data_IF_686784752038
#
_entry.id   IF_686784752038
#
_cell.length_a   1.000
_cell.length_b   1.000
_cell.length_c   1.000
_cell.angle_alpha   90.00
_cell.angle_beta   90.00
_cell.angle_gamma   90.00
#
_symmetry.space_group_name_H-M   'P 1'
#
loop_
_entity.id
_entity.type
_entity.pdbx_description
1 polymer ?
#
# COMPACT_ATOMS: atom_id res chain seq x y z
N UNK A 1 -10.16 -20.83 -43.54
CA UNK A 1 -11.13 -21.44 -43.15
C UNK A 1 -11.20 -21.25 -41.22
N UNK A 2 -10.24 -20.49 -40.99
CA UNK A 2 -9.74 -20.72 -39.42
C UNK A 2 -10.70 -20.04 -38.52
N UNK A 3 -11.03 -18.87 -39.47
CA UNK A 3 -11.84 -17.70 -38.38
C UNK A 3 -13.44 -18.26 -38.12
N UNK A 4 -14.08 -19.20 -38.24
CA UNK A 4 -14.99 -20.12 -38.20
C UNK A 4 -14.91 -20.75 -36.58
N UNK A 5 -13.40 -21.66 -36.83
CA UNK A 5 -13.05 -22.37 -35.42
C UNK A 5 -12.88 -21.19 -34.39
N UNK A 6 -12.26 -19.94 -34.74
CA UNK A 6 -11.75 -19.33 -33.78
C UNK A 6 -13.39 -18.27 -33.07
N UNK A 7 -14.07 -18.56 -33.46
CA UNK A 7 -15.59 -17.92 -32.90
C UNK A 7 -16.15 -19.22 -32.57
N UNK A 8 -16.49 -20.07 -33.05
CA UNK A 8 -16.82 -20.92 -32.27
C UNK A 8 -16.06 -21.86 -31.20
N UNK A 9 -14.98 -21.58 -30.75
CA UNK A 9 -13.87 -21.60 -29.43
C UNK A 9 -14.61 -20.35 -28.42
N UNK A 10 -14.73 -19.10 -28.70
CA UNK A 10 -14.51 -18.16 -28.01
C UNK A 10 -16.42 -17.81 -27.61
N UNK A 11 -17.57 -18.44 -28.79
CA UNK A 11 -18.47 -18.60 -28.25
C UNK A 11 -18.59 -19.67 -26.87
N UNK A 12 -17.39 -20.84 -27.46
CA UNK A 12 -17.88 -22.09 -26.12
C UNK A 12 -17.06 -21.36 -25.11
N UNK A 13 -16.33 -20.92 -25.04
CA UNK A 13 -15.23 -20.35 -23.76
C UNK A 13 -16.54 -19.37 -23.02
N UNK A 14 -17.28 -18.70 -23.45
CA UNK A 14 -18.57 -17.14 -22.98
C UNK A 14 -19.47 -18.58 -22.49
N UNK A 15 -19.79 -19.75 -23.09
CA UNK A 15 -20.96 -20.19 -22.65
C UNK A 15 -20.82 -20.78 -21.43
N UNK A 16 -19.31 -21.57 -21.60
CA UNK A 16 -18.47 -21.98 -20.00
C UNK A 16 -18.59 -21.12 -18.77
N UNK A 17 -18.59 -20.25 -19.45
CA UNK A 17 -18.31 -18.95 -18.03
C UNK A 17 -19.32 -18.60 -17.81
N UNK A 18 -20.78 -18.47 -18.54
CA UNK A 18 -22.06 -18.69 -17.95
C UNK A 18 -22.53 -19.62 -17.06
N UNK A 19 -21.89 -21.05 -17.95
CA UNK A 19 -22.29 -22.22 -16.59
C UNK A 19 -21.64 -22.12 -15.53
N UNK A 20 -20.38 -21.00 -15.28
CA UNK A 20 -19.82 -21.14 -14.40
C UNK A 20 -20.46 -20.26 -13.22
N UNK A 21 -21.09 -19.24 -13.87
CA UNK A 21 -21.58 -17.87 -13.11
C UNK A 21 -22.99 -18.68 -12.62
N UNK A 22 -23.57 -19.51 -13.62
CA UNK A 22 -24.94 -19.99 -12.80
C UNK A 22 -24.57 -20.85 -12.03
N UNK A 23 -23.72 -21.67 -11.93
CA UNK A 23 -23.28 -22.77 -10.52
C UNK A 23 -22.82 -22.05 -9.82
N UNK A 24 -22.69 -21.32 -9.68
CA UNK A 24 -22.09 -20.10 -8.18
C UNK A 24 -23.05 -19.27 -8.00
N UNK A 25 -24.18 -19.19 -8.37
CA UNK A 25 -25.10 -18.81 -7.50
C UNK A 25 -25.96 -20.17 -6.82
N UNK A 26 -25.66 -20.94 -6.89
CA UNK A 26 -26.54 -22.13 -5.53
C UNK A 26 -25.30 -21.71 -4.50
N UNK A 27 -24.43 -21.06 -4.69
CA UNK A 27 -23.59 -20.73 -3.69
C UNK A 27 -24.21 -19.28 -2.95
N UNK A 28 -25.03 -19.56 -1.87
CA UNK A 28 -25.35 -18.10 -1.11
C UNK A 28 -24.70 -17.48 -0.88
N UNK A 29 -24.65 -16.28 -1.47
CA UNK A 29 -23.90 -14.77 -1.69
C UNK A 29 -24.47 -13.84 -0.24
N UNK A 30 -23.59 -14.41 0.81
CA UNK A 30 -23.59 -14.01 2.15
C UNK A 30 -24.03 -12.44 2.17
N UNK A 31 -25.16 -12.13 2.31
CA UNK A 31 -26.24 -11.10 2.09
C UNK A 31 -24.99 -9.62 2.47
N UNK A 32 -24.87 -8.80 1.26
CA UNK A 32 -25.58 -7.71 1.55
C UNK A 32 -27.02 -7.16 1.23
N UNK A 33 -27.40 -7.27 2.75
CA UNK A 33 -28.84 -6.51 2.33
C UNK A 33 -29.16 -4.66 2.50
N UNK A 34 -28.87 -4.25 0.99
CA UNK A 34 -29.52 -3.30 0.64
C UNK A 34 -30.71 -2.92 0.80
N UNK A 35 -30.97 -2.50 2.75
CA UNK A 35 -32.35 -2.08 2.99
C UNK A 35 -32.41 -0.47 3.00
N UNK A 36 -33.72 -0.23 1.72
CA UNK A 36 -34.29 0.83 1.34
C UNK A 36 -35.01 1.32 2.50
N UNK A 37 -34.71 3.12 3.02
CA UNK A 37 -35.38 4.03 3.60
C UNK A 37 -36.82 3.89 3.45
N UNK A 38 -38.14 3.73 3.83
CA UNK A 38 -39.21 3.92 3.76
C UNK A 38 -39.99 4.81 4.98
N UNK A 39 -40.49 5.88 5.29
CA UNK A 39 -40.60 6.61 6.35
C UNK A 39 -41.64 6.43 7.13
N UNK A 40 -41.71 6.51 8.66
CA UNK A 40 -43.26 6.90 9.24
C UNK A 40 -42.73 6.48 10.64
N UNK A 41 -42.64 8.04 11.67
CA UNK A 41 -43.04 7.28 13.00
C UNK A 41 -41.95 8.00 14.01
N UNK A 42 -42.20 9.01 14.49
CA UNK A 42 -40.82 9.98 15.64
C UNK A 42 -41.56 9.69 17.35
N UNK A 43 -40.46 9.13 17.93
CA UNK A 43 -40.05 9.46 19.49
C UNK A 43 -38.60 9.58 19.57
N UNK A 44 -38.45 10.87 20.32
CA UNK A 44 -37.29 11.13 20.64
C UNK A 44 -36.70 10.76 22.15
N UNK A 45 -34.68 10.10 22.18
CA UNK A 45 -34.74 10.87 23.47
C UNK A 45 -33.20 10.36 23.14
N UNK A 46 -31.88 11.47 22.98
CA UNK A 46 -31.04 11.73 23.59
C UNK A 46 -30.07 10.83 23.49
N UNK A 47 -28.81 11.11 22.90
CA UNK A 47 -26.89 11.22 23.31
C UNK A 47 -26.59 9.85 23.28
N UNK A 48 -25.74 10.02 21.75
CA UNK A 48 -24.08 9.87 22.23
C UNK A 48 -23.43 10.71 20.56
N UNK A 49 -23.11 11.08 20.77
CA UNK A 49 -22.33 12.26 19.92
C UNK A 49 -21.45 11.69 18.76
N UNK A 50 -21.37 11.29 17.41
CA UNK A 50 -20.52 10.88 16.67
C UNK A 50 -19.24 12.31 16.41
N UNK A 51 -18.49 12.17 16.82
CA UNK A 51 -18.04 13.28 16.43
C UNK A 51 -17.03 12.97 15.12
N UNK A 52 -17.99 13.54 13.71
CA UNK A 52 -17.17 13.54 12.76
C UNK A 52 -15.90 14.51 12.44
N UNK A 53 -14.82 13.33 12.59
CA UNK A 53 -13.54 14.58 12.64
C UNK A 53 -13.35 14.59 11.22
N UNK A 54 -13.55 15.77 10.65
CA UNK A 54 -12.65 16.33 9.46
C UNK A 54 -11.53 15.74 9.04
N UNK A 55 -11.81 15.15 7.70
CA UNK A 55 -10.47 15.16 6.99
C UNK A 55 -9.10 15.39 6.99
N UNK A 56 -8.15 15.62 6.89
CA UNK A 56 -7.01 16.29 7.10
C UNK A 56 -6.98 16.53 5.25
N UNK A 57 -7.12 17.78 4.66
CA UNK A 57 -7.38 17.95 3.12
C UNK A 57 -5.85 18.44 2.67
N UNK A 58 -5.12 17.59 2.35
CA UNK A 58 -4.24 17.44 1.07
C UNK A 58 -3.88 18.61 1.23
N UNK A 59 -2.40 19.04 0.77
CA UNK A 59 -1.30 20.04 0.13
C UNK A 59 -1.95 20.64 -1.26
N UNK A 60 -2.30 21.73 -1.66
CA UNK A 60 -2.49 22.46 -2.67
C UNK A 60 -1.06 21.52 -3.49
N UNK A 61 -1.07 21.38 -4.75
CA UNK A 61 -0.20 20.70 -5.90
C UNK A 61 1.12 21.58 -6.06
N UNK A 62 0.80 23.06 -5.60
CA UNK A 62 1.77 23.96 -5.98
C UNK A 62 3.11 24.01 -4.97
N UNK A 63 2.91 22.73 -3.74
CA UNK A 63 3.66 22.89 -3.04
C UNK A 63 4.65 21.58 -3.30
N UNK A 64 4.20 20.73 -4.12
CA UNK A 64 4.43 19.31 -4.45
C UNK A 64 5.84 19.54 -4.98
N UNK A 65 6.97 18.88 -4.55
CA UNK A 65 8.30 18.56 -5.94
C UNK A 65 7.82 18.19 -7.30
N UNK A 66 8.53 17.64 -7.78
CA UNK A 66 8.51 16.96 -9.37
C UNK A 66 8.51 15.69 -8.95
N UNK A 67 7.57 14.31 -9.30
CA UNK A 67 7.26 13.20 -8.56
C UNK A 67 6.45 13.22 -7.77
N UNK A 68 6.43 14.39 -6.80
CA UNK A 68 5.66 13.88 -5.22
C UNK A 68 3.80 13.57 -5.65
N UNK A 69 3.75 12.74 -4.95
CA UNK A 69 2.15 12.15 -4.63
C UNK A 69 1.55 13.14 -4.11
N UNK A 70 0.37 13.66 -3.88
CA UNK A 70 -0.84 13.48 -3.14
C UNK A 70 -1.71 12.93 -2.30
N UNK A 71 -1.78 13.00 -1.07
CA UNK A 71 -2.39 11.90 -0.15
C UNK A 71 -3.06 12.65 0.68
N UNK A 72 -4.58 11.88 1.25
CA UNK A 72 -5.46 12.13 2.86
C UNK A 72 -4.87 11.07 3.59
N UNK A 73 -4.95 11.33 4.33
CA UNK A 73 -4.85 10.69 6.26
C UNK A 73 -5.87 11.48 7.08
N UNK A 74 -6.11 10.88 7.85
CA UNK A 74 -6.99 10.73 9.16
C UNK A 74 -6.16 12.47 10.16
N UNK A 75 -6.69 12.95 10.46
CA UNK A 75 -6.31 14.25 11.65
C UNK A 75 -5.46 13.86 12.20
N UNK A 76 -5.35 12.99 12.94
CA UNK A 76 -4.24 12.30 14.08
C UNK A 76 -4.46 10.60 14.01
N UNK A 77 -3.02 9.98 13.96
CA UNK A 77 -2.66 9.05 14.23
C UNK A 77 -4.18 8.35 15.31
N UNK A 78 -4.25 6.83 15.05
CA UNK A 78 -4.91 6.39 15.66
C UNK A 78 -4.67 5.35 16.85
N UNK A 79 -3.13 4.94 16.29
CA UNK A 79 -1.99 4.55 17.57
C UNK A 79 -1.22 4.83 17.89
N UNK A 80 -0.97 5.06 19.18
CA UNK A 80 -0.43 6.15 19.93
C UNK A 80 0.16 5.11 20.83
N UNK A 81 1.63 5.84 21.07
CA UNK A 81 2.38 5.34 22.25
C UNK A 81 3.61 3.56 22.38
N UNK A 82 3.91 3.52 20.51
CA UNK A 82 4.48 2.76 20.18
C UNK A 82 5.63 2.42 20.23
N UNK A 83 6.20 1.40 20.73
CA UNK A 83 8.15 1.53 21.21
C UNK A 83 8.56 1.27 19.77
N UNK A 84 10.04 0.87 19.67
CA UNK A 84 10.92 0.45 19.04
C UNK A 84 10.55 -1.30 18.95
N UNK A 85 10.31 -1.69 19.96
CA UNK A 85 10.45 -2.72 20.07
C UNK A 85 9.03 -3.57 19.98
N UNK A 86 8.05 -3.15 19.91
CA UNK A 86 7.13 -3.21 19.15
C UNK A 86 6.94 -3.32 17.80
N UNK A 87 7.80 -2.02 16.98
CA UNK A 87 7.76 -1.86 16.01
C UNK A 87 8.52 -3.06 14.94
N UNK A 88 9.68 -3.51 16.10
CA UNK A 88 10.59 -5.07 15.59
C UNK A 88 9.65 -6.18 15.43
N UNK A 89 8.86 -6.10 16.46
CA UNK A 89 8.46 -7.05 17.00
C UNK A 89 6.57 -7.40 16.12
N UNK A 90 5.92 -7.08 15.85
CA UNK A 90 4.81 -6.58 15.47
C UNK A 90 4.48 -6.08 13.86
N UNK A 91 5.36 -5.00 13.81
CA UNK A 91 5.61 -4.65 12.47
C UNK A 91 6.51 -4.97 11.36
N UNK A 92 7.56 -5.97 12.40
CA UNK A 92 9.16 -6.40 11.22
C UNK A 92 9.77 -5.11 10.84
N UNK A 93 9.76 -3.96 11.71
CA UNK A 93 10.92 -3.17 11.22
C UNK A 93 11.96 -2.84 12.03
N UNK A 94 13.22 -4.19 11.12
CA UNK A 94 14.06 -4.63 11.46
C UNK A 94 15.22 -3.76 11.82
N UNK A 95 14.80 -2.62 10.87
CA UNK A 95 16.03 -1.64 10.24
C UNK A 95 15.85 -0.34 10.88
N UNK A 96 14.67 -0.12 11.30
CA UNK A 96 14.04 0.88 11.60
C UNK A 96 14.86 2.19 12.53
N UNK A 97 15.75 1.49 13.52
CA UNK A 97 16.84 3.18 13.69
C UNK A 97 18.04 3.76 12.84
N UNK A 98 17.97 2.21 12.04
CA UNK A 98 18.99 2.92 10.55
C UNK A 98 18.70 3.72 10.06
N UNK A 99 17.56 3.01 9.03
CA UNK A 99 16.17 4.24 8.30
C UNK A 99 16.01 5.28 8.88
N UNK A 100 16.16 5.49 9.85
CA UNK A 100 15.84 7.25 11.06
C UNK A 100 16.92 7.63 10.96
N UNK A 101 18.09 7.35 11.29
CA UNK A 101 19.41 8.14 11.38
C UNK A 101 19.66 8.68 9.70
N UNK A 102 19.45 7.81 9.00
CA UNK A 102 20.05 8.44 7.51
C UNK A 102 19.21 8.72 7.13
N UNK A 103 17.81 8.95 7.81
CA UNK A 103 16.24 10.11 6.60
C UNK A 103 16.52 11.42 7.49
N UNK A 104 17.01 11.66 8.59
CA UNK A 104 17.32 12.48 9.51
C UNK A 104 18.30 13.36 8.85
N UNK A 105 19.68 12.30 8.64
CA UNK A 105 20.61 13.00 7.72
C UNK A 105 20.23 13.48 6.73
N UNK A 106 19.58 12.82 6.20
CA UNK A 106 19.46 13.25 4.19
C UNK A 106 18.85 14.64 4.50
N UNK A 107 17.76 14.75 5.21
CA UNK A 107 17.10 15.54 5.41
C UNK A 107 17.33 17.17 6.45
N UNK A 108 19.04 17.11 6.82
CA UNK A 108 19.57 17.87 7.94
C UNK A 108 19.28 17.94 8.97
N UNK A 109 17.96 16.89 9.64
CA UNK A 109 17.54 16.96 10.58
C UNK A 109 18.08 15.95 11.99
N UNK A 110 19.30 15.64 11.68
CA UNK A 110 19.78 14.98 12.57
C UNK A 110 20.41 15.98 13.74
N UNK A 111 20.06 15.44 14.99
CA UNK A 111 21.03 16.52 15.75
C UNK A 111 21.97 15.45 16.97
N UNK A 112 22.85 16.22 17.03
CA UNK A 112 24.51 15.78 17.35
C UNK A 112 24.55 14.90 18.95
N UNK A 113 23.28 15.65 19.49
CA UNK A 113 23.47 15.42 20.61
C UNK A 113 22.43 14.06 21.30
N UNK A 114 21.27 14.05 20.09
CA UNK A 114 20.56 12.97 20.72
C UNK A 114 19.67 11.93 19.66
N UNK A 115 20.43 11.04 19.12
CA UNK A 115 19.99 10.08 18.03
C UNK A 115 19.49 9.02 18.45
N UNK A 116 19.43 8.08 19.27
CA UNK A 116 19.46 6.67 19.61
C UNK A 116 18.00 6.34 19.33
N UNK A 117 16.45 7.48 18.90
CA UNK A 117 15.36 6.74 18.42
C UNK A 117 14.65 6.17 19.39
N UNK A 118 15.25 5.59 21.04
CA UNK A 118 14.64 4.55 21.50
C UNK A 118 13.90 5.88 22.80
N UNK A 119 13.87 6.87 23.50
CA UNK A 119 12.90 7.60 24.00
C UNK A 119 11.73 8.04 23.64
N UNK A 120 12.03 7.70 22.11
CA UNK A 120 10.82 8.58 21.26
C UNK A 120 9.66 6.86 21.56
N UNK A 121 8.08 7.81 21.46
CA UNK A 121 6.95 7.23 21.81
C UNK A 121 6.33 7.33 19.81
N UNK A 122 6.55 6.38 19.13
CA UNK A 122 5.89 6.78 17.85
C UNK A 122 4.09 6.53 18.12
N UNK A 123 3.46 7.53 16.42
CA UNK A 123 2.27 7.55 16.61
C UNK A 123 1.94 7.14 15.18
N UNK A 124 1.50 5.80 14.92
CA UNK A 124 0.92 5.21 13.85
C UNK A 124 -0.19 5.25 13.01
N UNK A 125 -0.77 5.46 11.95
CA UNK A 125 -1.45 5.36 11.06
C UNK A 125 -2.16 4.12 10.42
N UNK A 126 -3.14 3.72 10.71
CA UNK A 126 -3.30 3.04 10.16
C UNK A 126 -3.60 2.62 8.52
N UNK A 127 -3.83 3.42 7.80
CA UNK A 127 -3.79 3.65 6.36
C UNK A 127 -3.49 5.06 6.17
N UNK A 128 -3.31 5.10 4.42
CA UNK A 128 -3.42 6.09 3.88
C UNK A 128 -4.23 6.21 2.91
N UNK A 129 -4.79 7.03 2.18
CA UNK A 129 -5.01 7.08 0.84
C UNK A 129 -4.22 8.18 -0.09
N UNK A 130 -3.65 7.39 -1.46
CA UNK A 130 -3.08 8.08 -2.41
C UNK A 130 -3.56 8.05 -3.45
N UNK A 131 -3.69 10.21 -3.42
CA UNK A 131 -4.67 10.56 -4.77
C UNK A 131 -3.89 10.19 -6.07
N UNK A 132 -4.43 9.72 -6.74
CA UNK A 132 -4.39 9.33 -8.09
C UNK A 132 -4.94 10.25 -9.18
N UNK A 133 -3.58 10.72 -10.06
CA UNK A 133 -3.76 11.36 -11.10
C UNK A 133 -5.29 11.20 -11.99
N UNK A 134 -6.10 11.85 -12.55
CA UNK A 134 -7.13 11.60 -13.30
C UNK A 134 -6.28 11.46 -14.63
N UNK A 135 -6.91 10.47 -15.57
CA UNK A 135 -6.95 9.73 -16.83
C UNK A 135 -7.74 10.53 -17.38
N UNK A 136 -7.92 11.36 -18.58
CA UNK A 136 -8.64 11.88 -19.30
C UNK A 136 -9.79 10.91 -20.41
N UNK A 137 -8.50 9.65 -20.38
CA UNK A 137 -8.79 9.26 -21.36
C UNK A 137 -10.07 7.82 -20.68
N UNK A 138 -9.96 7.53 -19.51
CA UNK A 138 -10.90 6.62 -18.32
C UNK A 138 -12.04 7.82 -17.50
N UNK A 139 -11.47 8.61 -16.75
CA UNK A 139 -12.08 9.10 -15.77
C UNK A 139 -11.26 10.47 -15.61
N UNK A 140 -12.61 11.54 -15.50
CA UNK A 140 -12.31 12.78 -15.11
C UNK A 140 -12.02 13.11 -13.65
N UNK A 141 -12.11 11.61 -13.10
CA UNK A 141 -11.97 12.68 -11.79
C UNK A 141 -10.92 11.51 -10.95
N UNK A 142 -10.39 12.06 -9.86
CA UNK A 142 -8.97 11.79 -9.37
C UNK A 142 -9.47 10.47 -8.41
N UNK A 143 -9.01 9.22 -8.55
CA UNK A 143 -9.01 7.64 -7.62
C UNK A 143 -8.22 8.02 -6.52
N UNK A 144 -8.94 7.74 -5.87
CA UNK A 144 -8.55 7.64 -4.28
C UNK A 144 -7.64 6.16 -3.87
N UNK A 145 -6.32 5.77 -3.43
CA UNK A 145 -5.96 4.55 -3.51
C UNK A 145 -5.57 4.30 -2.29
N UNK A 146 -5.75 3.27 -1.49
CA UNK A 146 -6.12 3.23 -0.15
C UNK A 146 -4.73 1.92 -0.28
N UNK A 147 -3.70 2.66 0.78
CA UNK A 147 -2.22 1.94 1.81
C UNK A 147 -2.31 1.56 2.94
N UNK A 148 -2.60 0.25 2.89
CA UNK A 148 -2.86 -0.33 4.50
C UNK A 148 -1.49 -0.80 5.35
N UNK A 149 -0.73 0.13 6.43
CA UNK A 149 -0.29 -1.04 7.26
C UNK A 149 -0.30 -1.10 8.86
N UNK A 150 -1.26 -1.95 9.20
CA UNK A 150 -1.57 -2.40 10.46
C UNK A 150 -1.01 -4.07 10.91
N UNK A 151 -0.66 -4.01 11.77
CA UNK A 151 0.06 -5.45 12.74
C UNK A 151 -0.86 -5.65 13.03
N UNK A 152 -0.78 -7.16 13.28
CA UNK A 152 -2.26 -8.47 13.64
C UNK A 152 -2.47 -7.60 15.02
N UNK A 153 -3.85 -7.85 14.87
CA UNK A 153 -4.98 -7.19 15.69
C UNK A 153 -5.56 -8.55 16.66
N UNK A 154 -5.26 -8.91 18.19
CA UNK A 154 -5.81 -10.20 18.39
C UNK A 154 -7.83 -9.91 18.87
N UNK A 155 -7.92 -11.16 19.20
CA UNK A 155 -9.53 -10.77 19.61
C UNK A 155 -9.58 -9.91 20.78
N UNK A 156 -10.03 -8.84 20.28
CA UNK A 156 -10.57 -8.13 21.83
C UNK A 156 -11.99 -8.06 21.53
N UNK A 157 -12.02 -8.64 23.07
CA UNK A 157 -13.94 -8.33 24.22
C UNK A 157 -13.75 -6.99 24.62
N UNK A 158 -14.32 -6.11 24.00
CA UNK A 158 -15.15 -5.07 24.56
C UNK A 158 -16.59 -5.01 25.04
N UNK A 159 -16.82 -5.28 26.20
CA UNK A 159 -18.10 -5.27 27.12
C UNK A 159 -18.98 -7.06 26.37
N UNK A 160 -19.74 -6.73 25.74
CA UNK A 160 -20.22 -8.11 24.99
C UNK A 160 -20.42 -8.25 23.88
N UNK A 161 -19.04 -7.28 22.92
CA UNK A 161 -18.87 -7.30 21.62
C UNK A 161 -17.75 -8.04 21.68
N UNK A 162 -17.56 -9.44 20.91
CA UNK A 162 -16.53 -10.13 20.85
C UNK A 162 -15.92 -9.78 19.20
N UNK A 163 -14.49 -9.02 18.74
CA UNK A 163 -13.72 -8.41 17.54
C UNK A 163 -13.28 -9.86 17.03
N UNK A 164 -13.77 -9.77 15.87
CA UNK A 164 -13.35 -11.36 14.88
C UNK A 164 -11.31 -10.81 15.02
N UNK A 165 -10.19 -11.58 14.63
CA UNK A 165 -9.43 -11.42 14.46
C UNK A 165 -8.57 -11.09 13.28
N UNK A 166 -8.34 -10.11 13.18
CA UNK A 166 -7.42 -9.13 11.73
C UNK A 166 -6.49 -9.46 12.21
N UNK A 167 -6.10 -10.38 10.82
CA UNK A 167 -4.28 -10.56 10.18
C UNK A 167 -3.89 -9.03 10.35
N UNK A 168 -2.31 -9.37 9.90
CA UNK A 168 -1.45 -8.35 10.00
C UNK A 168 -1.58 -7.84 8.34
N UNK A 169 -1.37 -6.81 8.17
CA UNK A 169 -2.06 -5.88 6.62
C UNK A 169 -0.86 -5.02 6.15
N UNK A 170 -0.16 -5.52 5.14
CA UNK A 170 1.37 -4.72 5.12
C UNK A 170 1.47 -4.46 3.29
N UNK A 171 0.29 -3.42 3.09
CA UNK A 171 0.64 -3.14 1.37
C UNK A 171 1.83 -3.27 0.94
N UNK A 172 1.96 -3.50 -0.78
CA UNK A 172 2.95 -2.95 -1.60
C UNK A 172 2.44 -1.85 -2.39
N UNK A 173 3.50 -1.19 -2.46
CA UNK A 173 3.33 -0.27 -3.46
C UNK A 173 4.59 0.26 -4.46
N UNK A 174 4.32 0.92 -5.46
CA UNK A 174 5.15 2.04 -5.90
C UNK A 174 5.63 3.22 -5.29
N UNK A 175 7.14 3.31 -4.99
CA UNK A 175 7.44 4.44 -4.68
C UNK A 175 9.23 4.92 -5.08
N UNK A 176 9.50 5.56 -4.95
CA UNK A 176 10.64 6.67 -5.50
C UNK A 176 11.52 6.75 -4.39
N UNK A 177 12.97 6.02 -4.58
CA UNK A 177 13.75 5.90 -3.31
C UNK A 177 14.25 7.39 -3.30
N UNK A 178 14.07 8.30 -4.38
CA UNK A 178 14.84 9.62 -4.16
C UNK A 178 14.32 10.45 -5.15
N UNK A 179 13.90 11.82 -5.12
CA UNK A 179 13.16 13.03 -6.24
C UNK A 179 14.41 13.34 -6.70
N UNK A 180 14.73 13.46 -8.07
CA UNK A 180 15.52 14.94 -8.94
C UNK A 180 15.62 15.85 -8.40
N UNK A 181 16.63 16.65 -8.18
CA UNK A 181 15.84 17.97 -7.96
C UNK A 181 15.99 19.09 -8.54
N UNK A 182 16.21 19.05 -9.82
CA UNK A 182 15.29 19.40 -10.73
C UNK A 182 14.64 18.63 -11.92
N UNK A 183 13.23 19.34 -12.26
CA UNK A 183 12.42 18.76 -13.12
C UNK A 183 13.24 18.74 -14.83
N UNK A 184 14.00 19.43 -15.21
CA UNK A 184 14.75 18.56 -16.26
C UNK A 184 15.44 17.38 -16.20
N UNK A 185 15.79 16.55 -15.26
CA UNK A 185 15.89 15.02 -15.55
C UNK A 185 14.60 14.16 -15.31
N UNK A 186 14.87 13.89 -16.44
CA UNK A 186 13.93 11.91 -16.33
C UNK A 186 14.03 11.42 -15.59
N UNK A 187 12.23 11.22 -15.14
CA UNK A 187 12.34 10.09 -13.55
C UNK A 187 13.01 8.74 -13.94
N UNK A 188 12.79 8.45 -15.22
CA UNK A 188 13.39 7.49 -16.21
C UNK A 188 14.94 7.02 -15.90
N UNK A 189 15.74 8.56 -15.18
CA UNK A 189 17.33 7.70 -15.01
C UNK A 189 17.21 7.17 -13.75
N UNK A 190 16.32 7.02 -13.11
CA UNK A 190 16.03 6.37 -11.82
C UNK A 190 15.63 5.20 -11.99
N UNK A 191 14.96 4.52 -13.40
CA UNK A 191 14.87 3.20 -13.31
C UNK A 191 13.24 3.72 -14.12
N UNK A 192 12.22 2.57 -14.57
CA UNK A 192 11.13 2.98 -14.96
C UNK A 192 10.57 3.67 -14.45
N UNK A 193 10.03 5.16 -15.05
CA UNK A 193 9.38 6.55 -14.06
C UNK A 193 10.13 6.58 -12.49
N UNK A 194 11.49 6.20 -12.18
CA UNK A 194 12.18 6.11 -10.95
C UNK A 194 11.32 5.43 -9.98
N UNK A 195 10.57 4.69 -10.39
CA UNK A 195 9.51 3.48 -9.54
C UNK A 195 10.33 2.77 -8.98
N UNK A 196 9.98 2.22 -7.67
CA UNK A 196 10.65 0.84 -7.00
C UNK A 196 9.31 -0.14 -6.51
N UNK A 197 9.43 -1.07 -6.21
CA UNK A 197 8.18 -1.98 -5.24
C UNK A 197 9.10 -2.01 -3.99
N UNK A 198 7.91 -1.64 -3.52
CA UNK A 198 7.98 -1.85 -1.90
C UNK A 198 7.25 -1.88 -1.08
N UNK A 199 7.00 -2.73 0.29
CA UNK A 199 6.26 -3.01 1.19
C UNK A 199 6.11 -2.27 2.08
N UNK A 200 4.89 -1.48 2.70
CA UNK A 200 4.92 -0.66 3.60
C UNK A 200 4.90 -1.29 5.19
N UNK A 201 5.85 -1.05 6.03
CA UNK A 201 5.67 -1.92 6.92
C UNK A 201 4.86 -0.61 8.31
N UNK A 202 5.07 -0.01 8.16
CA UNK A 202 4.48 1.26 9.26
C UNK A 202 4.62 2.66 8.28
N UNK A 203 3.34 3.39 8.69
CA UNK A 203 3.38 4.77 8.64
C UNK A 203 2.79 5.58 10.14
N UNK A 204 4.00 6.90 9.76
CA UNK A 204 4.30 7.05 11.55
C UNK A 204 4.33 8.83 11.28
N UNK A 205 3.59 9.43 12.23
CA UNK A 205 4.73 11.00 12.22
C UNK A 205 5.26 11.15 13.15
N UNK A 206 6.82 11.80 12.36
CA UNK A 206 8.14 12.23 13.07
C UNK A 206 8.06 12.60 14.54
N UNK A 207 8.14 11.75 15.26
CA UNK A 207 8.49 12.25 17.33
C UNK A 207 8.86 13.17 17.10
N UNK A 208 8.04 14.40 17.65
CA UNK A 208 8.20 16.08 17.66
C UNK A 208 10.04 16.32 18.60
N UNK A 209 10.30 15.02 19.58
CA UNK A 209 11.45 14.74 20.04
C UNK A 209 12.33 14.68 19.36
N UNK A 210 12.41 14.00 18.56
CA UNK A 210 13.36 14.21 17.55
C UNK A 210 13.59 15.16 16.56
N UNK A 211 12.75 15.57 15.55
CA UNK A 211 12.55 16.56 14.82
C UNK A 211 11.27 16.55 14.36
N UNK A 212 10.92 17.80 13.33
CA UNK A 212 9.46 18.10 12.95
C UNK A 212 9.52 18.06 11.57
N UNK A 213 8.26 16.84 10.88
CA UNK A 213 8.56 16.55 9.59
C UNK A 213 7.27 17.09 8.94
N UNK A 214 7.11 17.75 7.62
CA UNK A 214 5.74 18.54 7.33
C UNK A 214 5.23 17.59 6.77
N UNK A 215 5.15 16.01 6.67
CA UNK A 215 4.18 15.15 6.39
C UNK A 215 4.42 13.35 7.06
N UNK A 216 3.51 12.99 6.91
CA UNK A 216 3.61 11.47 7.97
C UNK A 216 5.01 10.79 7.04
N UNK A 217 5.66 9.88 7.28
CA UNK A 217 6.64 9.02 7.00
C UNK A 217 6.46 8.05 6.96
N UNK A 218 6.87 6.85 6.27
CA UNK A 218 6.82 5.29 5.96
C UNK A 218 7.91 4.82 6.22
N UNK A 219 8.16 3.16 6.99
CA UNK A 219 8.69 2.77 6.84
C UNK A 219 8.78 1.21 5.90
N UNK A 220 9.32 1.51 4.75
CA UNK A 220 9.42 0.79 3.65
C UNK A 220 10.36 -0.43 3.79
N UNK A 221 10.29 -1.58 3.06
CA UNK A 221 10.91 -2.94 2.60
C UNK A 221 11.00 -2.64 1.19
N UNK A 222 12.05 -2.66 0.59
CA UNK A 222 12.25 -2.45 -0.93
C UNK A 222 12.55 -3.65 -1.72
N UNK A 223 11.57 -4.13 -2.48
CA UNK A 223 12.38 -5.07 -3.59
C UNK A 223 13.31 -4.66 -4.52
N UNK A 224 13.79 -5.66 -5.41
CA UNK A 224 14.79 -5.19 -6.87
C UNK A 224 14.38 -4.82 -7.43
N UNK A 225 15.40 -3.77 -8.43
CA UNK A 225 14.88 -3.00 -8.43
C UNK A 225 14.38 -3.53 -10.20
N UNK A 226 13.34 -2.87 -11.02
CA UNK A 226 12.63 -2.91 -12.30
C UNK A 226 13.27 -3.19 -13.66
N UNK A 227 14.45 -4.14 -13.25
CA UNK A 227 15.26 -4.17 -14.69
C UNK A 227 15.06 -5.83 -15.45
N UNK A 228 14.35 -6.68 -14.72
CA UNK A 228 14.34 -8.01 -15.28
C UNK A 228 12.68 -8.17 -15.77
N UNK A 229 12.66 -8.19 -16.55
CA UNK A 229 11.15 -8.64 -17.49
C UNK A 229 11.29 -9.99 -17.91
N UNK A 230 10.39 -10.69 -17.44
CA UNK A 230 9.93 -11.94 -18.14
C UNK A 230 9.04 -11.99 -19.70
N UNK A 231 10.00 -12.45 -20.23
CA UNK A 231 9.64 -12.82 -21.66
C UNK A 231 8.01 -13.20 -22.60
N UNK A 232 7.17 -14.01 -21.19
CA UNK A 232 6.00 -14.59 -21.83
C UNK A 232 5.23 -13.58 -21.09
N UNK A 233 5.16 -13.42 -19.84
CA UNK A 233 4.16 -12.37 -19.16
C UNK A 233 4.59 -10.72 -19.60
N UNK A 234 5.61 -10.59 -19.95
CA UNK A 234 6.22 -8.98 -20.29
C UNK A 234 5.74 -8.08 -18.86
N UNK A 235 5.89 -8.92 -17.75
CA UNK A 235 6.05 -8.57 -16.41
C UNK A 235 7.56 -8.58 -15.66
N UNK A 236 7.80 -7.32 -14.99
CA UNK A 236 8.70 -7.04 -14.44
C UNK A 236 8.93 -8.03 -12.89
N UNK A 237 10.04 -9.21 -12.88
CA UNK A 237 10.05 -9.97 -12.06
C UNK A 237 11.03 -9.02 -11.42
N UNK A 238 10.14 -8.99 -9.54
CA UNK A 238 11.07 -8.81 -7.99
C UNK A 238 11.44 -10.03 -7.36
N UNK A 239 12.35 -9.32 -6.94
CA UNK A 239 12.54 -10.08 -5.40
C UNK A 239 12.38 -9.06 -3.93
N UNK A 240 12.71 -9.63 -2.52
CA UNK A 240 13.26 -9.12 -1.58
C UNK A 240 14.81 -8.75 -1.83
N UNK A 241 15.13 -7.19 -1.39
CA UNK A 241 16.13 -6.55 -1.92
C UNK A 241 16.98 -7.10 -0.49
N UNK A 242 17.82 -7.62 -0.36
CA UNK A 242 18.21 -7.86 0.76
C UNK A 242 20.17 -7.60 0.64
N UNK A 243 20.31 -7.10 1.54
CA UNK A 243 21.82 -6.81 2.09
C UNK A 243 22.49 -7.64 2.80
N UNK A 244 23.36 -8.47 2.81
CA UNK A 244 23.77 -9.54 4.12
C UNK A 244 22.56 -10.56 4.46
N UNK A 245 21.57 -10.73 3.71
CA UNK A 245 20.37 -11.49 4.66
C UNK A 245 19.64 -10.63 5.37
N UNK A 246 19.18 -9.26 5.16
CA UNK A 246 18.34 -8.20 6.07
C UNK A 246 18.48 -7.66 4.74
N UNK A 247 17.20 -7.40 4.77
CA UNK A 247 15.67 -6.52 3.74
C UNK A 247 16.59 -5.07 3.97
N UNK A 248 16.54 -4.69 2.41
CA UNK A 248 16.95 -3.11 2.20
C UNK A 248 15.63 -2.25 2.55
N UNK A 249 15.46 -1.45 3.81
CA UNK A 249 14.90 -0.65 4.36
C UNK A 249 14.93 1.00 3.99
N UNK A 250 14.00 1.74 4.28
CA UNK A 250 14.22 3.52 4.32
C UNK A 250 12.94 3.77 5.40
N UNK A 251 13.35 4.86 5.39
CA UNK A 251 12.16 5.59 5.56
C UNK A 251 12.15 6.94 4.68
N UNK A 252 10.86 6.93 4.31
CA UNK A 252 10.35 8.17 3.43
C UNK A 252 9.00 8.76 3.81
N UNK A 253 9.19 10.13 2.77
CA UNK A 253 7.77 10.55 2.87
C UNK A 253 6.58 9.87 2.40
N UNK A 254 5.28 9.83 2.82
CA UNK A 254 4.17 9.51 2.14
C UNK A 254 4.24 10.21 0.64
N UNK A 255 4.36 11.49 0.88
CA UNK A 255 4.29 12.03 -0.68
C UNK A 255 5.50 11.42 -1.70
N UNK A 256 6.40 10.62 -1.20
CA UNK A 256 6.70 9.61 -2.60
C UNK A 256 6.58 8.39 -2.94
N UNK A 257 5.54 8.00 -2.07
CA UNK A 257 4.35 6.68 -2.54
C UNK A 257 3.95 7.14 -3.80
N UNK A 258 4.11 6.54 -4.81
CA UNK A 258 3.61 6.86 -6.19
C UNK A 258 1.81 6.40 -6.09
N UNK A 259 1.66 4.82 -5.87
CA UNK A 259 0.59 4.24 -5.88
C UNK A 259 0.70 2.88 -4.80
N UNK A 260 -0.47 2.59 -4.37
CA UNK A 260 -0.64 0.76 -4.23
C UNK A 260 -0.16 -0.11 -5.57
N UNK A 261 0.37 -1.57 -5.35
CA UNK A 261 0.89 -2.29 -6.60
C UNK A 261 -0.11 -3.55 -5.68
N UNK A 262 0.38 -4.52 -7.05
CA UNK A 262 -0.17 -6.13 -6.93
C UNK A 262 1.38 -6.86 -7.32
N UNK A 263 1.52 -7.73 -6.12
CA UNK A 263 2.47 -8.92 -6.33
C UNK A 263 1.80 -9.97 -6.83
N UNK A 264 2.39 -10.38 -8.06
CA UNK A 264 1.90 -11.80 -8.00
C UNK A 264 2.89 -12.99 -7.31
N UNK A 265 2.80 -14.00 -6.89
CA UNK A 265 3.68 -15.03 -6.34
C UNK A 265 4.51 -15.63 -8.11
N UNK A 266 5.76 -15.79 -7.69
CA UNK A 266 6.07 -16.83 -8.90
C UNK A 266 7.34 -17.71 -7.88
N UNK A 267 6.74 -18.90 -8.23
CA UNK A 267 7.97 -19.80 -8.03
C UNK A 267 8.14 -20.44 -9.14
N UNK A 268 8.40 -20.27 -10.42
CA UNK A 268 8.54 -21.13 -11.64
C UNK A 268 7.80 -22.05 -11.70
N UNK A 269 8.47 -23.32 -11.35
CA UNK A 269 7.87 -24.82 -11.94
C UNK A 269 6.51 -25.28 -10.51
N UNK A 270 7.04 -25.03 -9.43
CA UNK A 270 5.99 -25.63 -7.94
C UNK A 270 5.75 -24.84 -6.99
N UNK A 271 4.25 -24.31 -7.42
CA UNK A 271 3.94 -23.47 -6.16
C UNK A 271 3.85 -24.08 -4.91
N UNK A 272 4.19 -23.87 -3.90
CA UNK A 272 4.25 -24.40 -2.53
C UNK A 272 2.56 -24.30 -2.14
N UNK A 273 2.29 -24.85 -1.55
CA UNK A 273 1.34 -24.88 -0.54
C UNK A 273 1.01 -24.39 0.21
N UNK A 274 1.82 -24.14 1.13
CA UNK A 274 1.90 -23.75 2.31
C UNK A 274 1.65 -21.98 2.31
N UNK A 275 1.08 -21.37 0.83
CA UNK A 275 1.31 -20.12 0.65
C UNK A 275 0.03 -19.63 1.31
N UNK A 276 -0.29 -18.54 2.11
CA UNK A 276 -1.42 -18.26 2.01
C UNK A 276 -0.96 -16.39 1.78
N UNK A 277 -2.46 -15.98 2.05
CA UNK A 277 -2.29 -14.41 1.93
C UNK A 277 -1.49 -13.63 3.13
N UNK A 278 -1.20 -14.36 4.46
CA UNK A 278 -0.32 -14.06 5.54
C UNK A 278 0.69 -13.71 5.24
N UNK A 279 1.44 -15.41 5.05
CA UNK A 279 2.78 -15.47 4.79
C UNK A 279 3.65 -15.26 2.56
N UNK A 280 2.55 -15.04 2.25
CA UNK A 280 3.70 -15.24 1.06
C UNK A 280 4.43 -14.23 0.36
N UNK A 281 4.11 -13.14 0.96
CA UNK A 281 4.98 -12.20 1.11
C UNK A 281 6.44 -11.93 1.52
N UNK A 282 6.57 -13.06 2.82
CA UNK A 282 7.49 -13.36 3.33
C UNK A 282 8.04 -14.64 2.93
N UNK A 283 7.43 -15.85 2.10
CA UNK A 283 8.07 -17.03 2.18
C UNK A 283 8.45 -16.95 0.74
N UNK A 284 7.74 -16.19 -0.42
CA UNK A 284 7.77 -15.91 -1.79
C UNK A 284 8.96 -15.50 -1.91
N UNK A 285 10.16 -16.23 -2.57
CA UNK A 285 11.64 -15.68 -3.37
C UNK A 285 11.00 -14.50 -4.29
N UNK A 286 10.10 -14.44 -5.19
CA UNK A 286 10.46 -13.47 -6.66
C UNK A 286 8.66 -13.96 -6.55
N UNK A 287 8.43 -12.44 -7.25
CA UNK A 287 7.06 -11.91 -7.59
C UNK A 287 6.95 -10.97 -9.22
N UNK A 288 5.94 -11.54 -10.04
CA UNK A 288 5.80 -10.45 -11.41
C UNK A 288 5.01 -9.36 -10.65
N UNK A 289 5.07 -8.12 -11.12
CA UNK A 289 4.57 -6.84 -10.62
C UNK A 289 3.09 -7.20 -11.33
N UNK A 290 2.00 -6.75 -11.05
CA UNK A 290 1.14 -6.94 -11.98
C UNK A 290 1.21 -5.99 -12.72
N UNK A 291 0.95 -5.27 -13.94
CA UNK A 291 1.07 -4.41 -14.75
C UNK A 291 -0.98 -3.81 -14.65
N UNK A 292 -1.46 -4.67 -14.66
CA UNK A 292 -2.84 -4.94 -14.91
C UNK A 292 -4.10 -4.31 -13.33
N UNK A 293 -3.40 -4.09 -12.35
CA UNK A 293 -4.32 -3.20 -11.21
C UNK A 293 -5.30 -2.24 -12.16
N UNK A 294 -4.72 -1.23 -12.46
CA UNK A 294 -5.61 -0.28 -13.43
C UNK A 294 -4.92 0.00 -14.33
N UNK A 295 -5.87 0.34 -15.59
CA UNK A 295 -5.14 0.65 -16.46
C UNK A 295 -4.24 1.77 -16.49
N UNK A 296 -4.23 2.75 -16.14
CA UNK A 296 -2.91 3.70 -15.75
C UNK A 296 -1.67 2.98 -15.55
N UNK A 297 -1.45 2.07 -14.24
CA UNK A 297 -0.11 1.55 -14.61
C UNK A 297 0.34 0.53 -15.25
N UNK A 298 -1.05 0.31 -16.44
CA UNK A 298 -0.45 -0.40 -17.74
C UNK A 298 0.39 0.76 -18.73
N UNK A 299 -0.22 1.56 -18.98
CA UNK A 299 0.40 2.82 -19.64
C UNK A 299 2.09 3.43 -18.89
N UNK A 300 1.61 3.16 -17.50
CA UNK A 300 2.95 3.91 -16.68
C UNK A 300 4.30 2.77 -16.64
N UNK A 301 4.36 1.61 -16.43
CA UNK A 301 5.51 0.37 -16.20
C UNK A 301 5.45 -0.27 -18.20
N UNK A 302 4.34 0.21 -18.65
CA UNK A 302 5.41 -0.24 -20.34
C UNK A 302 6.42 -0.12 -20.49
N UNK A 303 7.39 -1.27 -20.92
CA UNK A 303 8.45 -0.40 -22.13
C UNK A 303 8.49 -0.42 -23.55
#
# INVERSE_FOLDING_TARGET
MTCWLDRREKVLWFTRFLDWVVETDDIDWIGIQEDECSKEGAVNRDSIGEHLGEEKKVLTRANLQYGESTYNTAKHPLLSNIDIGTLDSEYRCNNFVYAMERFLHEHGLLKLDYWDATPAKYQLYKHIHIVLPSTPEISDHPVMDLCRATAAQPVAVSGKTRWKPAPAQFNTVLARKELPESRSEGLDVLGPNGLHVAQVRAIFELPEELSTFPHPLAYVEWFTPLQKLDKDTLMYQVEHSEKNNIHSASIIPVTYISRSCHLIPFSGNCTDGKWTGKNILNECKSFHLNLYLRPIDFVLLRT
#
